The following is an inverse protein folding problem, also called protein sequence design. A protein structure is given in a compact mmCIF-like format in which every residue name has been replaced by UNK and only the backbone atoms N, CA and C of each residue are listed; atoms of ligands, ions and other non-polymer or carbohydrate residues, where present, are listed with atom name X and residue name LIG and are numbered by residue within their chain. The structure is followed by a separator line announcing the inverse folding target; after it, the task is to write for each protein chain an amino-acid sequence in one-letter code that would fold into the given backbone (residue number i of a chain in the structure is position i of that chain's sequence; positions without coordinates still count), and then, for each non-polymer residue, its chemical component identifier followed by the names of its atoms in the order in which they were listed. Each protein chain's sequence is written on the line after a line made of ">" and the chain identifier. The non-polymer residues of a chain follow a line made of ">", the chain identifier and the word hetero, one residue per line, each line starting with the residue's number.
data_IF_879652467395
#
_entry.id   IF_879652467395
#
_cell.length_a   1.000
_cell.length_b   1.000
_cell.length_c   1.000
_cell.angle_alpha   90.00
_cell.angle_beta   90.00
_cell.angle_gamma   90.00
#
_symmetry.space_group_name_H-M   'P 1'
#
loop_
_entity.id
_entity.type
_entity.pdbx_description
1 polymer ?
#
# COMPACT_ATOMS: atom_id res chain seq x y z
N UNK A 1 30.70 -1.86 -1.43
CA UNK A 1 29.66 -3.28 -2.49
C UNK A 1 28.29 -2.91 -1.71
N UNK A 2 27.32 -3.65 -1.67
CA UNK A 2 26.11 -4.04 -1.07
C UNK A 2 25.82 -5.36 -0.93
N UNK A 3 26.07 -6.30 -0.44
CA UNK A 3 26.17 -7.58 -0.58
C UNK A 3 27.11 -8.24 -1.57
N UNK A 4 27.80 -7.47 -1.62
CA UNK A 4 29.14 -7.65 -2.32
C UNK A 4 28.52 -7.20 -3.55
N UNK A 5 27.72 -7.02 -4.21
CA UNK A 5 27.30 -6.57 -5.61
C UNK A 5 27.51 -5.22 -5.10
N UNK A 6 28.23 -4.06 -6.74
CA UNK A 6 28.32 -3.52 -6.91
C UNK A 6 27.65 -2.55 -7.23
N UNK A 7 27.52 -1.15 -6.70
CA UNK A 7 26.15 -0.14 -6.62
C UNK A 7 26.67 0.36 -7.68
N UNK A 8 25.76 1.00 -9.20
CA UNK A 8 25.93 1.46 -10.11
C UNK A 8 26.10 3.34 -9.56
N UNK A 9 27.30 3.85 -10.18
CA UNK A 9 27.27 5.31 -9.97
C UNK A 9 26.39 6.17 -10.82
N UNK A 10 25.93 7.26 -10.16
CA UNK A 10 25.19 7.86 -10.56
C UNK A 10 25.66 9.19 -10.81
N UNK A 11 26.49 10.00 -9.92
CA UNK A 11 27.49 10.81 -10.32
C UNK A 11 28.60 10.47 -9.57
N UNK A 12 29.60 11.31 -9.28
CA UNK A 12 30.87 11.48 -8.85
C UNK A 12 30.86 10.88 -6.98
N UNK A 13 29.76 11.44 -6.63
CA UNK A 13 29.20 10.87 -5.25
C UNK A 13 27.93 10.06 -4.87
N UNK A 14 27.29 10.27 -5.79
CA UNK A 14 25.69 9.61 -5.47
C UNK A 14 25.94 7.89 -6.21
N UNK A 15 25.33 6.72 -5.57
CA UNK A 15 25.32 5.91 -6.33
C UNK A 15 23.85 5.14 -5.90
N UNK A 16 23.64 4.22 -6.66
CA UNK A 16 22.48 3.20 -6.42
C UNK A 16 22.53 1.72 -6.62
N UNK A 17 21.58 1.63 -5.44
CA UNK A 17 21.46 -0.54 -6.13
C UNK A 17 20.08 -0.67 -5.84
N UNK A 18 19.31 -1.98 -6.52
CA UNK A 18 18.50 -2.36 -6.55
C UNK A 18 18.57 -3.63 -5.62
N UNK A 19 18.16 -3.98 -4.58
CA UNK A 19 17.51 -5.40 -4.10
C UNK A 19 16.59 -5.88 -4.28
N UNK A 20 16.38 -7.48 -4.18
CA UNK A 20 15.34 -7.65 -4.16
C UNK A 20 14.22 -7.44 -2.45
N UNK A 21 12.88 -7.72 -2.62
CA UNK A 21 11.80 -7.39 -2.17
C UNK A 21 12.27 -8.15 -0.60
N UNK A 22 12.68 -9.22 -0.48
CA UNK A 22 13.03 -10.29 0.72
C UNK A 22 13.94 -9.62 1.71
N UNK A 23 15.17 -9.00 1.20
CA UNK A 23 16.51 -8.56 1.41
C UNK A 23 15.77 -7.31 2.28
N UNK A 24 16.07 -7.72 3.63
CA UNK A 24 15.50 -6.84 4.76
C UNK A 24 17.20 -5.95 5.18
N UNK A 25 17.95 -6.86 5.46
CA UNK A 25 19.20 -6.48 6.14
C UNK A 25 20.39 -6.26 5.17
N UNK A 26 20.37 -5.63 4.57
CA UNK A 26 21.71 -5.63 3.24
C UNK A 26 23.18 -5.07 4.25
N UNK A 27 24.37 -5.33 3.62
CA UNK A 27 24.99 -5.22 4.53
C UNK A 27 25.96 -4.43 3.21
N UNK A 28 26.17 -3.28 3.79
CA UNK A 28 26.90 -2.02 3.12
C UNK A 28 28.56 -2.10 3.44
N UNK A 29 29.21 -2.24 2.46
CA UNK A 29 31.27 -2.11 2.80
C UNK A 29 31.42 -1.07 1.76
N UNK A 30 31.85 -0.27 2.52
CA UNK A 30 32.99 0.84 2.25
C UNK A 30 34.32 0.78 2.20
N UNK A 31 35.13 1.42 1.08
CA UNK A 31 36.60 0.90 1.27
C UNK A 31 37.19 2.23 0.44
N UNK A 32 38.06 2.98 1.26
CA UNK A 32 38.81 4.35 0.45
C UNK A 32 39.90 3.64 -0.14
N UNK A 33 40.69 4.46 -1.10
CA UNK A 33 41.63 4.52 -1.67
C UNK A 33 42.56 4.08 -0.95
N UNK A 34 42.61 5.54 -0.47
CA UNK A 34 44.04 5.37 1.01
C UNK A 34 43.69 5.21 2.33
N UNK A 35 44.77 3.83 2.62
CA UNK A 35 45.12 3.10 3.46
C UNK A 35 44.81 4.24 4.94
N UNK A 36 45.55 5.60 4.93
CA UNK A 36 45.33 6.29 6.03
C UNK A 36 44.03 6.99 6.17
N UNK A 37 42.92 6.85 5.22
CA UNK A 37 42.04 7.48 4.95
C UNK A 37 40.93 6.77 6.10
N UNK A 38 39.82 7.63 6.83
CA UNK A 38 38.78 6.43 7.32
C UNK A 38 37.73 6.90 7.20
N UNK A 39 36.82 5.74 7.29
CA UNK A 39 35.15 5.75 6.02
C UNK A 39 34.36 5.30 7.54
N UNK A 40 33.06 5.88 7.36
CA UNK A 40 31.74 5.49 8.47
C UNK A 40 30.72 5.69 7.36
N UNK A 41 29.78 4.98 7.53
CA UNK A 41 28.85 4.61 6.97
C UNK A 41 27.26 4.97 7.82
N UNK A 42 26.51 5.81 7.32
CA UNK A 42 25.14 5.91 8.29
C UNK A 42 25.39 6.23 10.06
N UNK A 43 26.65 7.42 10.01
CA UNK A 43 27.73 8.05 11.40
C UNK A 43 27.55 6.81 12.39
N UNK A 44 28.28 5.62 11.48
CA UNK A 44 29.05 4.46 12.16
C UNK A 44 30.44 5.44 12.92
N UNK A 45 30.84 4.83 13.99
CA UNK A 45 32.43 5.04 14.04
C UNK A 45 33.01 4.90 13.17
N UNK A 46 34.28 5.86 12.57
CA UNK A 46 34.90 5.95 11.58
C UNK A 46 36.08 4.64 11.76
N UNK A 47 36.14 3.96 10.76
CA UNK A 47 37.05 2.99 10.34
C UNK A 47 38.34 3.09 9.88
N UNK A 48 39.59 3.21 9.98
CA UNK A 48 41.15 3.02 8.54
C UNK A 48 40.26 2.46 7.83
N UNK A 49 40.73 2.99 6.73
CA UNK A 49 40.87 2.10 5.44
C UNK A 49 39.40 1.23 5.00
N UNK A 50 38.53 1.04 5.59
CA UNK A 50 37.10 0.71 5.42
C UNK A 50 36.06 -0.01 6.14
N UNK A 51 34.92 -0.08 6.02
CA UNK A 51 34.31 -0.18 6.98
C UNK A 51 32.98 -1.26 6.65
N UNK A 52 32.44 -1.72 7.37
CA UNK A 52 30.97 -2.45 6.77
C UNK A 52 29.48 -2.22 8.03
N UNK A 53 28.41 -2.07 7.48
CA UNK A 53 27.46 -1.56 8.75
C UNK A 53 26.05 -2.65 7.44
N UNK A 54 25.56 -3.03 8.23
CA UNK A 54 24.18 -3.71 8.04
C UNK A 54 23.37 -2.89 8.03
N UNK A 55 22.29 -2.64 6.91
CA UNK A 55 21.20 -1.55 7.03
C UNK A 55 19.89 -2.11 7.04
N UNK A 56 19.39 -1.19 7.74
CA UNK A 56 17.62 -2.02 8.35
C UNK A 56 16.73 -1.24 7.06
N UNK A 57 15.93 -2.29 5.91
CA UNK A 57 15.42 -1.85 5.00
C UNK A 57 14.10 -2.73 5.47
N UNK A 58 13.46 -3.34 6.71
CA UNK A 58 12.33 -3.98 6.95
C UNK A 58 10.93 -3.25 6.73
N UNK A 59 11.31 -2.28 6.81
CA UNK A 59 9.95 -1.36 6.76
C UNK A 59 9.77 -0.04 5.80
N UNK A 60 11.07 -0.41 4.80
CA UNK A 60 11.09 1.00 3.45
C UNK A 60 11.49 0.53 2.46
N UNK A 61 11.38 1.00 1.45
CA UNK A 61 12.09 0.41 0.13
C UNK A 61 12.87 1.04 -0.79
N UNK A 62 12.96 2.08 -0.31
CA UNK A 62 14.07 3.19 -0.63
C UNK A 62 14.85 3.93 0.71
N UNK A 63 16.17 4.39 0.63
CA UNK A 63 16.72 4.47 1.79
C UNK A 63 18.39 4.73 1.38
N UNK A 64 18.44 6.37 1.40
CA UNK A 64 19.52 6.91 1.84
C UNK A 64 20.50 6.53 2.42
N UNK A 65 22.26 6.03 2.31
CA UNK A 65 22.69 5.80 3.53
C UNK A 65 24.12 6.57 2.84
N UNK A 66 24.34 7.65 3.92
CA UNK A 66 25.55 8.70 3.52
C UNK A 66 27.25 7.66 4.02
N UNK A 67 27.64 7.79 2.86
CA UNK A 67 28.71 6.87 3.30
C UNK A 67 30.05 8.26 3.33
N UNK A 68 30.69 8.48 4.73
CA UNK A 68 31.40 9.44 4.53
C UNK A 68 33.09 9.54 4.79
N UNK A 69 33.73 9.60 3.50
CA UNK A 69 35.24 9.12 4.04
C UNK A 69 36.36 10.63 4.55
N UNK A 70 36.95 10.44 5.23
CA UNK A 70 38.00 11.46 5.83
C UNK A 70 39.21 11.43 5.12
N UNK A 71 39.99 11.84 4.53
CA UNK A 71 41.04 11.87 4.50
C UNK A 71 42.58 12.02 5.47
N UNK A 72 43.87 11.67 5.85
CA UNK A 72 44.75 12.05 6.59
C UNK A 72 44.78 13.44 6.97
N UNK A 73 44.46 14.41 5.83
CA UNK A 73 44.50 15.59 6.20
C UNK A 73 43.19 16.91 6.76
N UNK A 74 42.33 15.75 7.68
CA UNK A 74 40.86 16.57 7.73
C UNK A 74 40.09 16.43 6.68
N UNK A 75 40.16 16.73 5.26
CA UNK A 75 38.97 16.41 4.21
C UNK A 75 38.20 15.83 3.90
N UNK A 76 37.03 15.99 4.27
CA UNK A 76 36.27 14.98 4.29
C UNK A 76 35.07 15.18 3.09
N UNK A 77 34.77 14.20 2.77
CA UNK A 77 33.75 13.37 1.58
C UNK A 77 32.52 12.66 1.93
N UNK A 78 31.38 13.23 1.11
CA UNK A 78 30.57 12.26 1.32
C UNK A 78 29.91 11.72 -0.11
N UNK A 79 29.84 10.61 0.39
CA UNK A 79 28.88 9.79 -0.98
C UNK A 79 27.35 9.57 -0.58
N UNK A 80 26.53 9.59 -1.20
CA UNK A 80 25.57 8.60 -1.04
C UNK A 80 24.95 7.50 -1.79
N UNK A 81 24.80 6.37 -1.03
CA UNK A 81 24.27 5.04 -1.14
C UNK A 81 22.57 5.25 -1.12
N UNK A 82 21.92 5.16 -2.50
CA UNK A 82 20.71 5.37 -2.44
C UNK A 82 20.64 3.57 -2.58
N UNK A 83 19.40 2.67 -1.80
CA UNK A 83 19.11 1.27 -1.88
C UNK A 83 17.62 1.42 -2.06
N UNK A 84 17.11 1.20 -3.45
CA UNK A 84 15.63 0.67 -3.21
C UNK A 84 15.81 -0.96 -3.38
N UNK A 85 14.19 -1.31 -3.07
CA UNK A 85 13.62 -2.83 -3.35
C UNK A 85 12.78 -2.69 -4.52
N UNK A 86 13.19 -3.61 -5.35
CA UNK A 86 12.70 -4.33 -6.21
C UNK A 86 11.02 -3.26 -6.27
N UNK A 87 10.43 -3.48 -5.65
CA UNK A 87 8.73 -2.62 -5.28
C UNK A 87 8.88 -1.32 -5.57
N UNK A 88 9.95 -0.76 -5.16
CA UNK A 88 10.01 0.85 -4.88
C UNK A 88 10.19 1.48 -6.78
N UNK A 89 10.15 0.14 -7.79
CA UNK A 89 10.51 0.53 -9.01
C UNK A 89 9.62 1.58 -9.60
N UNK A 90 8.43 0.71 -9.53
CA UNK A 90 6.78 1.32 -10.24
C UNK A 90 6.09 2.00 -9.26
N UNK A 91 6.71 1.85 -8.31
CA UNK A 91 5.66 2.68 -6.87
C UNK A 91 5.54 4.55 -7.18
N UNK A 92 4.55 4.97 -6.77
CA UNK A 92 4.35 6.40 -6.90
C UNK A 92 4.87 7.10 -5.09
N UNK A 93 5.19 8.02 -5.10
CA UNK A 93 5.55 9.03 -3.67
C UNK A 93 4.26 9.52 -3.57
N UNK A 94 3.45 10.19 -4.60
CA UNK A 94 2.91 10.82 -4.28
C UNK A 94 1.80 11.09 -5.73
N UNK A 95 0.76 11.59 -5.03
CA UNK A 95 -0.43 11.87 -5.95
C UNK A 95 -1.20 12.85 -5.46
N UNK A 96 -0.88 14.69 -6.65
CA UNK A 96 -1.51 15.67 -6.23
C UNK A 96 -2.03 16.05 -7.60
N UNK A 97 -3.49 16.53 -6.52
CA UNK A 97 -4.91 17.14 -7.55
C UNK A 97 -4.78 18.83 -7.18
N UNK A 98 -4.90 19.05 -7.98
CA UNK A 98 -5.33 21.05 -7.57
C UNK A 98 -4.21 21.51 -6.44
N UNK A 99 -2.76 20.96 -6.33
CA UNK A 99 -2.11 21.19 -4.92
C UNK A 99 -2.20 20.22 -3.90
N UNK A 100 -3.48 19.41 -3.80
CA UNK A 100 -3.97 18.88 -2.70
C UNK A 100 -3.51 17.18 -3.16
N UNK A 101 -2.42 16.36 -1.79
CA UNK A 101 -2.79 15.28 -1.78
C UNK A 101 -3.64 14.06 -2.06
N UNK A 102 -3.85 13.00 -2.99
CA UNK A 102 -5.05 12.54 -3.33
C UNK A 102 -4.96 11.45 -2.20
N UNK A 103 -6.20 10.91 -1.48
CA UNK A 103 -6.02 9.99 -0.26
C UNK A 103 -6.02 8.80 -1.09
N UNK A 104 -4.84 7.55 -0.53
CA UNK A 104 -4.36 6.86 -0.67
C UNK A 104 -5.74 5.43 -0.05
N UNK A 105 -6.75 4.77 -1.38
CA UNK A 105 -7.16 4.10 -0.96
C UNK A 105 -7.11 2.47 -0.82
N UNK A 106 -5.85 1.78 -2.01
CA UNK A 106 -5.12 1.02 -1.75
C UNK A 106 -4.00 1.18 -2.58
N UNK A 107 -3.46 -0.21 -2.79
CA UNK A 107 -2.12 -0.35 -3.01
C UNK A 107 -1.97 0.67 -4.49
N UNK A 108 -2.86 0.81 -5.53
CA UNK A 108 -2.96 0.78 -6.96
C UNK A 108 -4.19 2.22 -6.35
N UNK A 109 -5.25 2.55 -6.30
CA UNK A 109 -6.40 3.30 -5.75
C UNK A 109 -6.33 4.59 -5.10
N UNK A 110 -6.54 5.49 -5.48
CA UNK A 110 -6.68 7.24 -5.09
C UNK A 110 -7.83 7.52 -5.26
N UNK A 111 -7.86 8.55 -4.21
CA UNK A 111 -9.07 9.40 -4.74
C UNK A 111 -8.89 10.65 -4.23
N UNK A 112 -9.86 11.75 -5.02
CA UNK A 112 -9.48 13.12 -4.57
C UNK A 112 -10.91 13.60 -4.94
N UNK A 113 -11.22 14.72 -4.10
CA UNK A 113 -12.30 15.40 -4.31
C UNK A 113 -11.74 17.11 -4.74
N UNK A 114 -12.50 17.28 -5.37
CA UNK A 114 -12.58 18.92 -6.20
C UNK A 114 -13.68 19.75 -5.86
N UNK A 115 -13.86 21.03 -6.12
CA UNK A 115 -14.87 21.69 -6.04
C UNK A 115 -16.05 21.51 -7.12
N UNK A 116 -17.32 21.42 -6.78
CA UNK A 116 -18.17 21.64 -8.31
C UNK A 116 -18.04 21.91 -9.42
N UNK A 117 -17.52 23.59 -9.24
CA UNK A 117 -17.18 24.30 -10.40
C UNK A 117 -16.12 24.04 -11.12
N UNK A 118 -15.55 22.95 -10.79
CA UNK A 118 -13.80 22.98 -11.78
C UNK A 118 -14.31 21.86 -12.58
N UNK A 119 -13.91 22.14 -13.77
CA UNK A 119 -14.34 22.12 -14.98
C UNK A 119 -12.52 21.38 -15.50
N UNK A 120 -11.63 21.67 -15.02
CA UNK A 120 -10.19 20.87 -15.36
C UNK A 120 -9.30 21.19 -13.80
N UNK A 121 -8.72 20.03 -13.47
CA UNK A 121 -8.17 19.57 -12.84
C UNK A 121 -6.51 19.19 -12.72
N UNK A 122 -5.37 20.13 -12.29
CA UNK A 122 -3.97 19.84 -12.42
C UNK A 122 -3.52 18.33 -11.87
N UNK A 123 -2.85 17.82 -12.25
CA UNK A 123 -2.51 16.14 -11.64
C UNK A 123 -1.11 16.12 -11.98
N UNK A 124 -0.53 15.86 -10.62
CA UNK A 124 1.13 15.91 -10.52
C UNK A 124 0.90 14.45 -9.88
N UNK A 125 1.85 13.44 -10.23
CA UNK A 125 2.10 12.05 -10.05
C UNK A 125 3.52 11.88 -10.16
N UNK A 126 4.67 11.33 -8.72
CA UNK A 126 5.41 11.07 -8.31
C UNK A 126 6.15 10.12 -7.85
N UNK A 127 7.33 9.07 -8.74
CA UNK A 127 7.49 8.13 -8.80
C UNK A 127 8.79 7.95 -7.56
N UNK A 128 8.82 7.36 -6.72
CA UNK A 128 9.89 6.91 -5.70
C UNK A 128 11.13 6.34 -6.15
N UNK A 129 11.17 5.94 -7.31
CA UNK A 129 12.56 5.57 -7.53
C UNK A 129 12.97 6.85 -9.19
N UNK A 130 13.82 7.33 -9.06
CA UNK A 130 14.00 9.02 -9.97
C UNK A 130 14.17 8.15 -11.49
N UNK A 131 14.05 7.43 -11.72
CA UNK A 131 14.30 6.36 -12.81
C UNK A 131 13.08 6.07 -13.61
N UNK A 132 12.30 5.68 -12.78
CA UNK A 132 10.61 5.65 -13.39
C UNK A 132 10.43 6.67 -14.30
N UNK A 133 9.82 5.89 -15.45
CA UNK A 133 8.64 6.61 -16.40
C UNK A 133 7.55 6.61 -15.71
N UNK A 134 7.08 8.37 -16.06
CA UNK A 134 5.33 7.68 -15.40
C UNK A 134 4.61 8.53 -16.60
N UNK A 135 3.25 8.22 -16.50
CA UNK A 135 2.05 8.66 -18.28
C UNK A 135 0.96 8.92 -17.10
N UNK A 136 0.15 9.87 -17.31
CA UNK A 136 -1.25 10.03 -16.97
C UNK A 136 -2.30 10.14 -18.60
N UNK A 137 -2.99 9.10 -18.27
CA UNK A 137 -4.11 9.12 -19.40
C UNK A 137 -3.57 8.84 -20.45
N UNK A 138 -2.20 8.38 -20.90
CA UNK A 138 -1.72 8.65 -22.62
C UNK A 138 -1.14 10.23 -22.88
N UNK A 139 -1.21 11.13 -22.06
CA UNK A 139 -0.63 12.33 -22.30
C UNK A 139 1.12 12.54 -22.63
N UNK A 140 1.80 11.28 -22.16
CA UNK A 140 2.60 11.84 -22.62
C UNK A 140 3.97 11.27 -21.60
N UNK A 141 4.76 10.25 -21.65
CA UNK A 141 5.67 9.89 -20.66
C UNK A 141 6.53 10.56 -20.11
N UNK A 142 6.93 10.92 -18.96
CA UNK A 142 7.88 11.78 -18.38
C UNK A 142 8.77 10.92 -17.06
N UNK A 143 9.86 11.09 -17.23
CA UNK A 143 10.85 10.80 -15.83
C UNK A 143 10.35 11.11 -14.76
N UNK A 144 10.70 10.28 -13.54
CA UNK A 144 10.14 10.64 -12.24
C UNK A 144 8.76 11.49 -11.77
N UNK A 145 8.50 12.50 -12.46
CA UNK A 145 7.23 13.48 -12.03
C UNK A 145 6.62 14.43 -13.64
N UNK A 146 5.50 13.52 -13.72
CA UNK A 146 4.62 14.53 -14.79
C UNK A 146 3.70 15.25 -13.91
N UNK A 147 3.62 16.42 -14.73
CA UNK A 147 2.27 17.26 -14.47
C UNK A 147 1.16 17.28 -15.91
N UNK A 148 -0.13 16.96 -15.59
CA UNK A 148 -0.74 16.55 -16.47
C UNK A 148 -2.16 17.30 -15.77
N UNK A 149 -2.92 18.51 -17.46
CA UNK A 149 -4.12 19.04 -17.01
C UNK A 149 -4.92 17.59 -17.24
N UNK A 150 -6.08 17.48 -16.51
CA UNK A 150 -6.80 16.60 -17.11
C UNK A 150 -8.65 17.03 -17.05
N UNK A 151 -9.19 17.04 -18.22
CA UNK A 151 -10.82 17.72 -18.20
C UNK A 151 -11.60 17.00 -16.77
N UNK A 152 -12.00 17.59 -15.78
CA UNK A 152 -13.27 17.24 -14.70
C UNK A 152 -14.60 17.14 -15.00
N UNK A 153 -15.18 17.48 -16.14
CA UNK A 153 -16.70 18.21 -16.08
C UNK A 153 -17.36 17.26 -15.92
N UNK A 154 -17.31 15.78 -15.51
CA UNK A 154 -17.81 14.96 -15.15
C UNK A 154 -17.92 14.71 -13.72
N UNK A 155 -19.10 14.62 -12.87
CA UNK A 155 -19.39 14.39 -11.52
C UNK A 155 -17.99 13.38 -10.95
N UNK A 156 -17.57 12.56 -11.48
CA UNK A 156 -16.31 11.39 -11.43
C UNK A 156 -15.36 11.45 -12.48
N UNK A 157 -14.37 11.54 -12.57
CA UNK A 157 -13.54 11.07 -13.64
C UNK A 157 -12.15 10.68 -13.03
N UNK A 158 -12.03 9.11 -13.80
CA UNK A 158 -11.28 8.57 -13.45
C UNK A 158 -9.87 8.25 -14.75
N UNK A 159 -8.67 8.45 -13.64
CA UNK A 159 -7.70 8.92 -14.36
C UNK A 159 -6.64 7.29 -14.03
N UNK A 160 -6.05 6.72 -15.22
CA UNK A 160 -5.01 6.11 -14.98
C UNK A 160 -3.45 6.69 -15.09
N UNK A 161 -2.61 6.33 -14.05
CA UNK A 161 -1.61 6.63 -14.10
C UNK A 161 -0.70 5.32 -14.14
N UNK A 162 0.39 5.27 -15.19
CA UNK A 162 1.12 4.25 -15.81
C UNK A 162 2.59 4.40 -15.12
N UNK A 163 3.46 3.80 -14.41
CA UNK A 163 4.79 4.11 -13.85
C UNK A 163 5.20 2.50 -14.48
N UNK A 164 6.48 2.81 -14.76
CA UNK A 164 7.19 1.95 -15.69
C UNK A 164 8.61 2.29 -15.11
N UNK A 165 9.21 0.99 -15.26
CA UNK A 165 10.16 1.12 -14.79
C UNK A 165 11.36 -0.50 -15.37
N UNK A 166 12.54 0.55 -16.14
CA UNK A 166 13.57 -0.83 -16.98
C UNK A 166 13.47 -0.76 -18.19
N UNK A 167 13.67 -1.52 -19.38
CA UNK A 167 13.66 -1.47 -20.64
C UNK A 167 13.52 -2.70 -21.01
N UNK A 168 13.09 -2.71 -22.83
CA UNK A 168 12.77 -4.24 -23.15
C UNK A 168 12.31 -5.12 -22.18
N UNK A 169 12.86 -6.36 -22.61
CA UNK A 169 12.58 -7.74 -21.59
C UNK A 169 11.85 -7.28 -20.65
N UNK A 170 12.88 -6.41 -19.56
CA UNK A 170 12.84 -6.34 -17.80
C UNK A 170 12.12 -4.96 -17.51
N UNK A 171 11.28 -4.58 -18.73
CA UNK A 171 10.73 -3.39 -18.27
C UNK A 171 9.50 -3.87 -17.39
N UNK A 172 9.13 -3.12 -15.90
CA UNK A 172 8.06 -3.34 -15.08
C UNK A 172 6.76 -2.09 -15.44
N UNK A 173 5.82 -2.49 -15.14
CA UNK A 173 4.65 -1.74 -15.37
C UNK A 173 3.98 -1.85 -14.19
N UNK A 174 3.14 -0.50 -13.39
CA UNK A 174 2.13 -0.56 -12.43
C UNK A 174 1.35 0.39 -12.86
N UNK A 175 -0.18 0.18 -12.92
CA UNK A 175 -0.90 1.00 -13.32
C UNK A 175 -1.68 1.32 -11.76
N UNK A 176 -2.09 2.80 -11.42
CA UNK A 176 -2.71 3.46 -10.79
C UNK A 176 -4.31 3.93 -11.77
N UNK A 177 -5.42 3.96 -10.35
CA UNK A 177 -6.48 4.44 -10.64
C UNK A 177 -6.71 5.53 -9.74
N UNK A 178 -6.78 7.02 -10.19
CA UNK A 178 -7.10 8.05 -9.21
C UNK A 178 -8.76 7.84 -9.59
N UNK A 179 -9.18 8.00 -8.87
CA UNK A 179 -10.92 8.47 -8.93
C UNK A 179 -11.27 10.22 -8.33
N UNK A 180 -11.46 10.93 -9.19
CA UNK A 180 -11.84 12.38 -9.10
C UNK A 180 -12.99 12.81 -8.84
N UNK A 181 -13.31 13.32 -8.06
CA UNK A 181 -14.98 13.37 -7.90
C UNK A 181 -15.04 15.30 -7.17
N UNK A 182 -16.43 15.25 -8.06
CA UNK A 182 -16.92 16.71 -7.43
C UNK A 182 -17.63 16.84 -6.45
N UNK A 183 -17.27 18.15 -5.14
CA UNK A 183 -18.11 18.53 -4.54
C UNK A 183 -19.36 18.07 -4.45
N UNK A 184 -20.13 17.25 -3.38
CA UNK A 184 -21.59 17.24 -3.35
C UNK A 184 -22.28 16.22 -4.89
N UNK A 185 -21.24 15.85 -5.71
CA UNK A 185 -21.51 14.58 -6.78
C UNK A 185 -21.18 13.32 -6.22
N UNK A 186 -20.08 13.43 -5.18
CA UNK A 186 -19.58 12.13 -4.80
C UNK A 186 -20.23 11.29 -4.64
N UNK A 187 -20.27 9.70 -5.02
CA UNK A 187 -20.83 8.67 -4.76
C UNK A 187 -19.99 8.55 -3.42
N UNK A 188 -20.34 9.50 -1.83
CA UNK A 188 -19.71 9.39 -0.92
C UNK A 188 -19.97 8.40 -0.19
N UNK A 189 -20.60 7.43 -0.46
CA UNK A 189 -21.51 6.41 -0.02
C UNK A 189 -20.64 5.24 -0.45
N UNK A 190 -19.68 4.80 0.62
CA UNK A 190 -18.81 3.82 0.39
C UNK A 190 -18.01 3.09 2.07
N UNK A 191 -17.46 1.80 1.96
CA UNK A 191 -16.65 1.57 3.23
C UNK A 191 -15.04 1.94 2.66
N UNK A 192 -14.79 2.93 3.38
CA UNK A 192 -12.88 3.15 3.29
C UNK A 192 -12.36 2.10 3.91
N UNK A 193 -12.35 1.17 4.56
CA UNK A 193 -12.33 -0.07 5.56
C UNK A 193 -13.03 -0.87 5.80
N UNK A 194 -12.84 -2.22 6.25
CA UNK A 194 -13.57 -2.97 7.00
C UNK A 194 -12.20 -3.97 7.67
N UNK A 195 -12.12 -3.91 9.15
CA UNK A 195 -11.43 -4.84 9.93
C UNK A 195 -12.26 -5.52 10.55
N UNK A 196 -11.63 -7.18 10.88
CA UNK A 196 -11.85 -7.86 11.72
C UNK A 196 -11.24 -8.18 12.54
N UNK A 197 -11.22 -8.52 14.30
CA UNK A 197 -9.49 -8.39 15.12
C UNK A 197 -8.66 -7.09 14.46
N UNK A 198 -9.11 -6.38 14.23
CA UNK A 198 -8.11 -5.46 14.03
C UNK A 198 -7.32 -5.45 12.83
N UNK A 199 -7.59 -6.44 12.20
CA UNK A 199 -7.19 -6.96 10.66
C UNK A 199 -7.95 -6.48 8.74
N UNK A 200 -7.06 -5.86 8.77
CA UNK A 200 -8.16 -5.22 7.50
C UNK A 200 -8.46 -6.52 6.39
N UNK A 201 -9.53 -6.66 6.06
CA UNK A 201 -10.27 -7.38 5.11
C UNK A 201 -10.62 -6.61 3.67
N UNK A 202 -9.54 -7.51 2.74
CA UNK A 202 -10.15 -7.01 1.28
C UNK A 202 -11.41 -7.16 0.84
N UNK A 203 -12.34 -6.24 -0.01
CA UNK A 203 -14.01 -6.64 -0.17
C UNK A 203 -14.04 -7.31 -1.75
N UNK A 204 -14.04 -8.34 -2.13
CA UNK A 204 -14.60 -8.86 -3.81
C UNK A 204 -15.99 -8.33 -4.17
N UNK A 205 -15.91 -7.22 -4.46
CA UNK A 205 -17.08 -6.42 -4.91
C UNK A 205 -17.99 -5.90 -3.69
N UNK A 206 -18.98 -5.92 -3.24
CA UNK A 206 -19.40 -5.66 -2.18
C UNK A 206 -19.09 -7.22 -0.93
N UNK A 207 -18.61 -7.80 -1.35
CA UNK A 207 -18.49 -8.72 0.15
C UNK A 207 -16.71 -8.62 0.26
N UNK A 208 -17.01 -8.81 1.77
CA UNK A 208 -16.37 -8.79 2.82
C UNK A 208 -16.04 -10.76 3.58
N UNK A 209 -15.19 -11.22 3.36
CA UNK A 209 -15.07 -12.78 3.48
C UNK A 209 -13.59 -12.15 4.70
N UNK A 210 -14.03 -12.82 6.10
CA UNK A 210 -12.65 -12.69 6.60
C UNK A 210 -12.94 -13.93 7.81
N UNK A 211 -11.97 -14.45 7.99
CA UNK A 211 -11.78 -15.98 8.63
C UNK A 211 -11.20 -15.68 9.63
N UNK A 212 -11.78 -16.47 11.15
CA UNK A 212 -11.37 -16.37 12.34
C UNK A 212 -11.00 -17.55 12.88
N UNK A 213 -10.46 -18.03 14.15
CA UNK A 213 -9.72 -19.56 14.61
C UNK A 213 -11.29 -20.15 15.04
N UNK A 214 -11.33 -21.47 15.05
CA UNK A 214 -12.37 -22.29 15.82
C UNK A 214 -13.01 -21.73 17.17
N UNK A 215 -11.86 -21.34 17.83
CA UNK A 215 -12.30 -20.73 19.29
C UNK A 215 -12.53 -19.59 19.53
N UNK A 216 -12.66 -18.44 18.44
CA UNK A 216 -13.54 -17.81 18.31
C UNK A 216 -15.05 -17.41 18.52
N UNK A 217 -15.58 -16.99 19.47
CA UNK A 217 -17.05 -17.10 19.71
C UNK A 217 -17.68 -16.07 19.74
N UNK A 218 -16.43 -14.45 19.42
CA UNK A 218 -17.33 -13.37 18.94
C UNK A 218 -15.88 -12.37 18.13
N UNK A 219 -16.26 -11.98 17.54
CA UNK A 219 -15.57 -10.60 16.89
C UNK A 219 -15.86 -9.34 16.63
N UNK A 220 -14.06 -8.63 16.99
CA UNK A 220 -14.65 -7.04 16.88
C UNK A 220 -14.54 -6.86 15.08
N UNK A 221 -15.69 -6.34 14.60
CA UNK A 221 -15.63 -5.34 13.66
C UNK A 221 -15.64 -3.75 13.68
N UNK A 222 -14.58 -3.18 12.74
CA UNK A 222 -14.91 -2.44 12.49
C UNK A 222 -14.66 -1.75 10.94
N UNK A 223 -16.18 -0.53 11.02
CA UNK A 223 -16.36 -0.58 9.40
C UNK A 223 -16.07 0.81 9.55
N UNK A 224 -15.46 1.38 8.43
CA UNK A 224 -15.06 3.22 8.07
C UNK A 224 -15.64 3.22 6.59
N UNK A 225 -16.11 4.51 6.81
CA UNK A 225 -16.92 4.69 5.69
C UNK A 225 -15.75 6.03 5.12
N UNK A 226 -15.97 6.22 3.53
CA UNK A 226 -15.16 7.06 3.05
C UNK A 226 -14.96 8.29 3.29
N UNK A 227 -16.46 9.13 3.56
CA UNK A 227 -16.79 10.31 3.94
C UNK A 227 -16.90 9.95 5.66
N UNK A 228 -16.26 10.77 6.08
CA UNK A 228 -16.73 11.88 7.56
C UNK A 228 -17.82 11.93 8.08
N UNK A 229 -18.48 12.28 7.09
CA UNK A 229 -20.38 12.71 7.58
C UNK A 229 -21.18 11.30 7.40
N UNK A 230 -20.73 10.59 6.96
CA UNK A 230 -21.90 9.21 6.30
C UNK A 230 -21.90 8.47 7.69
N UNK A 231 -22.89 7.93 7.97
CA UNK A 231 -23.72 7.13 8.96
C UNK A 231 -23.38 5.44 8.58
N UNK A 232 -22.84 4.64 9.39
CA UNK A 232 -22.09 3.58 8.95
C UNK A 232 -22.57 2.88 10.42
N UNK A 233 -23.54 1.22 9.59
CA UNK A 233 -24.35 0.15 10.42
C UNK A 233 -23.92 -0.72 10.53
N UNK A 234 -23.39 -1.91 11.29
CA UNK A 234 -22.94 -3.07 11.44
C UNK A 234 -24.01 -3.54 12.04
N UNK A 235 -24.96 -4.96 10.99
CA UNK A 235 -26.11 -5.50 11.76
C UNK A 235 -26.90 -4.83 12.42
N UNK A 236 -27.95 -5.07 13.15
CA UNK A 236 -28.61 -3.92 14.35
C UNK A 236 -28.24 -3.36 14.49
N UNK A 237 -27.10 -2.89 14.77
CA UNK A 237 -26.54 -2.51 15.85
C UNK A 237 -27.45 -0.36 15.30
N UNK A 238 -26.37 0.30 16.35
CA UNK A 238 -26.93 1.56 16.15
C UNK A 238 -26.04 2.14 14.92
N UNK A 239 -26.23 3.42 14.07
CA UNK A 239 -25.49 3.52 12.92
C UNK A 239 -24.75 4.38 13.61
N UNK A 240 -23.64 4.95 13.51
CA UNK A 240 -22.56 5.93 13.84
C UNK A 240 -21.79 6.70 12.70
N UNK A 241 -21.41 8.00 13.39
CA UNK A 241 -20.81 9.16 11.86
C UNK A 241 -19.40 8.75 11.47
N UNK A 242 -19.00 8.30 10.22
CA UNK A 242 -17.99 8.01 9.64
C UNK A 242 -17.55 6.15 9.88
N UNK A 243 -17.63 5.73 11.45
CA UNK A 243 -17.20 4.90 11.89
C UNK A 243 -18.07 4.33 13.00
N UNK A 244 -18.00 2.59 12.38
CA UNK A 244 -18.97 1.74 13.65
C UNK A 244 -18.28 0.92 14.30
N UNK A 245 -18.17 0.34 15.42
CA UNK A 245 -17.36 -0.36 15.91
C UNK A 245 -18.29 -1.36 16.86
N UNK A 246 -18.29 -2.54 16.53
CA UNK A 246 -19.35 -3.63 17.34
C UNK A 246 -18.58 -5.15 17.56
N UNK A 247 -18.97 -5.49 18.49
CA UNK A 247 -18.46 -6.99 18.73
C UNK A 247 -19.88 -7.99 18.35
N UNK A 248 -19.25 -9.02 17.16
CA UNK A 248 -20.82 -9.88 16.96
C UNK A 248 -20.32 -10.93 17.23
N UNK A 249 -21.27 -12.19 17.35
CA UNK A 249 -21.25 -13.28 17.62
C UNK A 249 -20.19 -14.37 16.56
N UNK A 250 -19.66 -15.30 16.71
CA UNK A 250 -19.45 -16.00 15.52
C UNK A 250 -19.69 -17.48 15.96
N UNK A 251 -19.91 -18.33 14.68
CA UNK A 251 -20.87 -19.65 15.02
C UNK A 251 -19.96 -20.33 13.65
N UNK A 252 -20.09 -21.21 14.18
CA UNK A 252 -19.80 -22.54 13.06
C UNK A 252 -19.96 -22.35 12.23
N UNK A 253 -18.87 -22.24 10.64
CA UNK A 253 -19.54 -22.51 9.65
C UNK A 253 -19.40 -20.60 9.17
N UNK A 254 -20.54 -20.23 8.83
CA UNK A 254 -20.73 -18.28 7.96
C UNK A 254 -21.55 -17.95 8.76
N UNK A 255 -20.81 -16.92 9.52
CA UNK A 255 -22.01 -15.82 10.40
C UNK A 255 -21.71 -14.56 9.60
N UNK A 256 -22.78 -14.59 8.57
CA UNK A 256 -23.36 -13.42 7.67
C UNK A 256 -23.71 -12.06 8.46
N UNK A 257 -23.11 -10.77 8.28
CA UNK A 257 -23.39 -9.47 9.25
C UNK A 257 -23.71 -8.37 7.65
N UNK A 258 -24.58 -7.31 7.31
CA UNK A 258 -24.96 -6.41 6.67
C UNK A 258 -24.32 -5.73 6.90
N UNK A 259 -23.37 -4.61 6.68
CA UNK A 259 -22.55 -3.06 6.68
C UNK A 259 -23.93 -2.20 5.71
N UNK A 260 -24.42 -1.05 6.21
CA UNK A 260 -24.69 0.40 5.70
C UNK A 260 -23.94 1.08 5.77
N UNK A 261 -23.94 2.23 4.49
CA UNK A 261 -23.33 3.55 4.55
C UNK A 261 -24.56 3.74 3.85
N UNK A 262 -24.94 5.14 5.40
CA UNK A 262 -26.07 6.28 4.34
C UNK A 262 -25.85 7.50 4.42
N UNK A 263 -26.12 8.36 3.45
CA UNK A 263 -25.89 9.75 3.30
C UNK A 263 -26.86 10.10 4.65
N UNK A 264 -26.44 11.16 5.86
CA UNK A 264 -26.82 11.70 6.90
C UNK A 264 -28.24 12.84 5.99
N UNK A 265 -27.93 13.45 4.95
CA UNK A 265 -28.70 14.48 4.50
C UNK A 265 -29.89 14.14 3.56
N UNK A 266 -29.40 13.04 2.83
CA UNK A 266 -30.43 11.99 1.86
C UNK A 266 -30.08 10.25 2.14
N UNK A 267 -31.20 9.79 3.16
CA UNK A 267 -31.43 8.36 3.79
C UNK A 267 -32.11 7.37 2.73
N UNK A 268 -32.13 7.95 1.31
CA UNK A 268 -32.67 7.48 0.42
C UNK A 268 -30.87 6.81 -0.44
N UNK A 269 -29.88 7.62 -0.06
CA UNK A 269 -28.93 7.38 -1.04
C UNK A 269 -27.95 6.07 0.39
N UNK A 270 -28.10 5.18 0.07
CA UNK A 270 -27.37 4.23 1.08
C UNK A 270 -27.44 2.99 0.10
N UNK A 271 -25.56 2.43 0.54
CA UNK A 271 -25.02 1.14 0.05
C UNK A 271 -24.99 0.05 1.01
N UNK A 272 -24.85 -0.92 0.64
CA UNK A 272 -25.40 -1.95 1.41
C UNK A 272 -23.71 -2.90 0.76
N UNK A 273 -23.30 -3.59 1.96
CA UNK A 273 -22.36 -4.58 1.77
C UNK A 273 -22.34 -6.07 2.86
N UNK A 274 -21.61 -6.93 2.59
CA UNK A 274 -21.97 -8.26 2.98
C UNK A 274 -20.80 -8.41 3.67
N UNK A 275 -20.51 -8.96 5.22
CA UNK A 275 -19.35 -9.23 5.52
C UNK A 275 -19.90 -10.84 6.18
N UNK A 276 -19.23 -12.19 5.60
CA UNK A 276 -18.93 -12.77 6.28
C UNK A 276 -17.92 -13.34 6.95
N UNK A 277 -18.20 -13.60 8.51
CA UNK A 277 -17.31 -14.18 9.28
C UNK A 277 -17.39 -15.86 9.13
N UNK A 278 -16.12 -16.43 8.58
CA UNK A 278 -15.96 -17.36 8.03
C UNK A 278 -15.00 -18.57 9.47
N UNK A 279 -15.83 -19.46 10.26
CA UNK A 279 -15.33 -19.90 11.70
C UNK A 279 -15.38 -21.70 11.06
N UNK A 280 -13.68 -22.03 10.91
CA UNK A 280 -13.92 -23.37 10.69
C UNK A 280 -14.92 -23.94 11.85
N UNK A 281 -15.14 -25.51 11.31
CA UNK A 281 -16.01 -26.27 12.49
C UNK A 281 -15.04 -26.90 13.01
N UNK A 282 -15.09 -27.29 14.05
CA UNK A 282 -14.36 -27.65 15.24
C UNK A 282 -14.37 -29.33 15.27
N UNK A 283 -16.06 -29.70 14.81
CA UNK A 283 -16.20 -30.86 14.44
C UNK A 283 -15.20 -31.50 13.26
N UNK A 284 -14.68 -32.79 13.86
CA UNK A 284 -13.89 -33.46 13.07
C UNK A 284 -14.50 -35.21 13.01
N UNK A 285 -15.42 -35.56 13.09
CA UNK A 285 -16.07 -36.72 13.31
C UNK A 285 -16.78 -36.69 12.08
N UNK A 286 -16.98 -38.32 11.40
CA UNK A 286 -17.51 -38.92 10.23
C UNK A 286 -18.77 -38.66 10.02
N UNK A 287 -19.58 -38.38 8.90
CA UNK A 287 -20.73 -38.43 9.47
C UNK A 287 -21.06 -39.71 8.85
N UNK A 288 -20.32 -40.68 8.27
CA UNK A 288 -20.38 -42.01 7.44
C UNK A 288 -19.25 -42.38 6.98
N UNK A 289 -19.02 -43.96 6.88
CA UNK A 289 -18.43 -44.84 6.34
C UNK A 289 -18.99 -45.76 5.47
N UNK A 290 -18.29 -45.44 4.00
CA UNK A 290 -19.01 -47.00 2.99
C UNK A 290 -18.16 -47.56 2.77
N UNK A 291 -18.25 -49.16 2.58
CA UNK A 291 -17.71 -49.84 1.94
C UNK A 291 -18.21 -50.55 0.99
N UNK A 292 -17.87 -50.37 -0.41
CA UNK A 292 -19.02 -51.13 -1.23
C UNK A 292 -20.18 -50.43 -1.50
N UNK A 293 -21.16 -50.77 -1.13
CA UNK A 293 -22.62 -50.19 -1.32
C UNK A 293 -23.02 -50.32 0.23
N UNK A 294 -22.04 -50.56 1.35
CA UNK A 294 -22.65 -50.94 2.28
C UNK A 294 -22.61 -49.29 3.47
N UNK A 295 -23.13 -49.28 3.88
CA UNK A 295 -22.62 -47.61 4.76
C UNK A 295 -22.22 -48.29 6.74
N UNK A 296 -21.77 -47.75 7.26
CA UNK A 296 -20.99 -48.52 8.80
C UNK A 296 -21.99 -47.28 9.26
N UNK A 297 -22.42 -47.60 10.27
CA UNK A 297 -22.99 -47.12 11.58
C UNK A 297 -22.06 -46.40 12.42
N UNK A 298 -22.04 -45.13 13.05
CA UNK A 298 -20.80 -44.97 13.85
C UNK A 298 -21.07 -45.78 15.03
N UNK A 299 -20.35 -46.30 15.94
CA UNK A 299 -20.16 -46.81 16.82
C UNK A 299 -20.34 -45.83 17.88
N UNK A 300 -21.04 -45.73 18.74
CA UNK A 300 -21.52 -44.93 19.98
C UNK A 300 -20.37 -44.89 20.92
#
# INVERSE_FOLDING_TARGET
>A
TVDNVVPTAVSSTDYEIIIKNDVTKPEVRAVANDANATVSIDASIPEKKQTTKTVDMSTVIKKVVPIQVTAENGKTVTYNLTIYKEDALTQLESIMVNGKEATKLSETDYKAIIPADVDSSTIIAKTIYDKARVEINQLGEEVHITTKVVATTQNETIVKIYVRAGEGENEREKVYTLTIDKEGTEDIQGLFAVMVNGKEIKPVGKVYDAYVSDSTNSAVVEAIAISDKDLVKIGDNAAEVHKSTVTVTTTDGVTTYKITVTDPDDETKTKEYTLNIKKPSADNSLASVTVGNKEFAKVA
#
